data_IF_787779763316
#
_entry.id   IF_787779763316
#
_cell.length_a   1.000
_cell.length_b   1.000
_cell.length_c   1.000
_cell.angle_alpha   90.00
_cell.angle_beta   90.00
_cell.angle_gamma   90.00
#
_symmetry.space_group_name_H-M   'P 1'
#
loop_
_entity.id
_entity.type
_entity.pdbx_description
1 polymer ?
#
# COMPACT_ATOMS: atom_id res chain seq x y z
N UNK A 1 -22.27 23.67 5.91
CA UNK A 1 -21.05 24.21 5.78
C UNK A 1 -20.29 23.46 6.50
N UNK A 2 -20.80 22.74 7.62
CA UNK A 2 -19.56 22.00 8.12
C UNK A 2 -19.56 20.64 7.36
N UNK A 3 -20.51 20.55 6.28
CA UNK A 3 -19.80 18.65 6.19
C UNK A 3 -19.58 19.08 4.64
N UNK A 4 -19.41 20.60 4.26
CA UNK A 4 -18.42 20.51 3.14
C UNK A 4 -16.97 20.30 3.48
N UNK A 5 -17.08 21.66 5.26
CA UNK A 5 -15.75 20.77 5.51
C UNK A 5 -14.86 19.44 6.08
N UNK A 6 -16.23 19.02 6.79
CA UNK A 6 -15.65 17.68 6.99
C UNK A 6 -15.30 16.78 5.75
N UNK A 7 -16.04 17.06 4.46
CA UNK A 7 -15.85 16.16 3.11
C UNK A 7 -14.01 16.69 2.77
N UNK A 8 -13.90 17.68 2.63
CA UNK A 8 -12.92 18.11 2.49
C UNK A 8 -11.45 17.44 3.00
N UNK A 9 -11.58 17.38 4.49
CA UNK A 9 -10.58 17.50 5.73
C UNK A 9 -10.32 15.81 5.04
N UNK A 10 -11.25 15.33 4.75
CA UNK A 10 -11.54 13.49 4.54
C UNK A 10 -10.68 13.30 3.16
N UNK A 11 -11.37 14.30 2.19
CA UNK A 11 -10.50 13.45 1.17
C UNK A 11 -8.60 13.98 0.89
N UNK A 12 -8.49 14.80 1.76
CA UNK A 12 -7.10 15.60 1.96
C UNK A 12 -6.34 14.40 2.76
N UNK A 13 -6.94 13.60 3.78
CA UNK A 13 -6.36 13.27 4.46
C UNK A 13 -6.20 11.85 3.50
N UNK A 14 -7.25 11.04 2.60
CA UNK A 14 -7.04 10.42 2.04
C UNK A 14 -6.10 10.68 0.71
N UNK A 15 -6.21 11.43 0.38
CA UNK A 15 -5.22 11.61 -0.43
C UNK A 15 -3.54 11.87 -0.27
N UNK A 16 -3.43 11.89 1.20
CA UNK A 16 -1.92 11.93 2.04
C UNK A 16 -1.93 10.40 2.03
N UNK A 17 -2.30 9.61 2.55
CA UNK A 17 -2.17 8.06 2.69
C UNK A 17 -2.29 7.78 1.54
N UNK A 18 -2.30 7.55 0.66
CA UNK A 18 -2.67 7.32 -0.82
C UNK A 18 -1.11 7.74 -1.23
N UNK A 19 -0.58 9.03 -0.98
CA UNK A 19 0.86 9.32 -1.20
C UNK A 19 1.70 8.80 -0.24
N UNK A 20 1.48 8.57 0.90
CA UNK A 20 2.12 7.48 1.71
C UNK A 20 2.55 5.51 1.29
N UNK A 21 1.23 5.64 1.08
CA UNK A 21 1.50 4.10 0.22
C UNK A 21 2.10 4.29 -1.29
N UNK A 22 2.08 5.31 -2.19
CA UNK A 22 3.01 5.03 -2.82
C UNK A 22 4.32 5.04 -2.79
N UNK A 23 4.73 5.86 -1.64
CA UNK A 23 6.15 5.91 -1.14
C UNK A 23 6.83 5.10 -0.11
N UNK A 24 5.79 3.85 0.19
CA UNK A 24 5.87 2.95 0.94
C UNK A 24 6.16 1.81 -0.11
N UNK A 25 5.60 1.59 -0.90
CA UNK A 25 5.41 0.58 -2.13
C UNK A 25 6.59 1.04 -3.36
N UNK A 26 6.96 2.51 -3.46
CA UNK A 26 8.25 2.50 -4.19
C UNK A 26 9.29 2.37 -3.29
N UNK A 27 9.20 2.16 -2.31
CA UNK A 27 10.92 1.95 -1.24
C UNK A 27 10.68 0.14 -1.49
N UNK A 28 9.58 -0.21 -1.45
CA UNK A 28 9.19 -1.90 -1.23
C UNK A 28 10.09 -2.59 -2.17
N UNK A 29 9.65 -1.90 -3.53
CA UNK A 29 10.19 -2.33 -4.68
C UNK A 29 12.01 -1.69 -5.01
N UNK A 30 12.06 -0.71 -4.87
CA UNK A 30 13.56 -0.74 -4.43
C UNK A 30 14.72 -1.63 -3.50
N UNK A 31 13.75 -1.82 -2.16
CA UNK A 31 14.77 -2.41 -1.45
C UNK A 31 14.46 -4.21 -1.91
N UNK A 32 13.54 -4.42 -2.67
CA UNK A 32 13.29 -6.01 -3.15
C UNK A 32 14.47 -6.34 -4.16
N UNK A 33 14.25 -5.34 -5.18
CA UNK A 33 15.31 -5.76 -6.58
C UNK A 33 17.02 -5.25 -5.78
N UNK A 34 17.27 -4.86 -5.06
CA UNK A 34 18.63 -4.06 -4.13
C UNK A 34 18.65 -5.50 -2.86
N UNK A 35 17.91 -6.13 -2.65
CA UNK A 35 17.82 -8.07 -1.69
C UNK A 35 18.39 -8.56 -3.07
N UNK A 36 17.75 -8.26 -3.42
CA UNK A 36 17.96 -9.58 -5.28
C UNK A 36 19.21 -9.69 -5.50
N UNK A 37 20.15 -8.15 -6.12
CA UNK A 37 21.02 -7.53 -6.71
C UNK A 37 22.24 -7.76 -5.87
N UNK A 38 21.97 -7.90 -4.26
CA UNK A 38 23.18 -7.78 -3.34
C UNK A 38 22.58 -9.25 -2.67
N UNK A 39 21.77 -9.77 -2.68
CA UNK A 39 21.53 -11.35 -1.95
C UNK A 39 21.58 -11.18 -0.41
N UNK A 40 21.02 -9.65 -0.30
CA UNK A 40 20.96 -8.94 1.08
C UNK A 40 19.42 -9.87 2.17
N UNK A 41 19.88 -11.32 2.60
CA UNK A 41 18.36 -11.80 2.96
C UNK A 41 17.88 -10.64 4.27
N UNK A 42 17.93 -9.66 4.80
CA UNK A 42 17.73 -9.11 6.04
C UNK A 42 16.73 -7.80 5.32
N UNK A 43 17.79 -7.81 4.17
CA UNK A 43 16.59 -6.25 3.21
C UNK A 43 15.00 -6.79 2.90
N UNK A 44 15.43 -8.20 2.23
CA UNK A 44 14.46 -9.29 1.63
C UNK A 44 13.31 -9.06 2.72
N UNK A 45 13.62 -9.61 3.78
CA UNK A 45 12.69 -9.61 5.56
C UNK A 45 12.61 -8.26 5.94
N UNK A 46 12.95 -7.55 5.64
CA UNK A 46 12.55 -5.87 5.94
C UNK A 46 11.41 -5.58 5.01
N UNK A 47 11.76 -5.93 3.88
CA UNK A 47 10.67 -5.88 2.38
C UNK A 47 9.30 -6.34 2.83
N UNK A 48 9.57 -7.60 3.48
CA UNK A 48 8.28 -8.46 3.55
C UNK A 48 7.37 -7.63 4.69
N UNK A 49 8.18 -7.36 5.71
CA UNK A 49 7.61 -6.49 6.75
C UNK A 49 6.30 -5.06 6.56
N UNK A 50 7.16 -4.71 5.51
CA UNK A 50 7.02 -3.69 4.93
C UNK A 50 5.19 -3.28 4.30
N UNK A 51 5.30 -4.35 3.62
CA UNK A 51 3.65 -4.81 3.50
C UNK A 51 2.70 -4.34 4.29
N UNK A 52 3.03 -5.05 5.87
CA UNK A 52 1.78 -4.43 6.44
C UNK A 52 1.91 -3.10 6.70
N UNK A 53 2.74 -2.24 6.30
CA UNK A 53 2.19 -0.91 6.62
C UNK A 53 1.34 -0.24 4.98
N UNK A 54 1.51 -1.04 3.81
CA UNK A 54 1.04 -0.49 2.79
C UNK A 54 -0.89 -1.32 3.21
N UNK A 55 -0.87 -2.36 3.85
CA UNK A 55 -1.80 -3.10 4.08
C UNK A 55 -2.68 -2.31 4.98
N UNK A 56 -2.17 -1.70 5.69
CA UNK A 56 -2.91 -0.52 7.05
C UNK A 56 -2.92 0.70 6.08
N UNK A 57 -2.43 1.07 5.46
CA UNK A 57 -2.77 2.23 4.69
C UNK A 57 -3.72 2.23 4.05
N UNK A 58 -3.78 1.15 3.05
CA UNK A 58 -4.86 0.88 2.25
C UNK A 58 -6.58 0.41 3.11
N UNK A 59 -6.08 -0.04 4.37
CA UNK A 59 -7.33 -0.16 5.34
C UNK A 59 -8.06 1.32 5.61
N UNK A 60 -7.15 2.32 6.20
CA UNK A 60 -7.57 3.39 6.18
C UNK A 60 -8.03 4.32 5.08
N UNK A 61 -7.99 4.26 3.90
CA UNK A 61 -8.47 5.29 3.14
C UNK A 61 -9.17 4.21 2.70
N UNK A 62 -9.32 3.25 2.73
CA UNK A 62 -10.94 2.34 2.63
C UNK A 62 -12.01 2.59 3.49
N UNK A 63 -11.29 3.35 4.41
CA UNK A 63 -12.82 3.44 5.41
C UNK A 63 -13.00 4.79 5.39
N UNK A 64 -11.76 5.72 4.81
CA UNK A 64 -12.20 6.89 4.78
C UNK A 64 -13.36 7.23 3.29
N UNK A 65 -12.85 6.13 2.61
CA UNK A 65 -13.56 6.78 1.20
C UNK A 65 -15.32 6.05 1.49
N UNK A 66 -15.53 5.26 2.39
CA UNK A 66 -16.65 4.77 2.36
C UNK A 66 -17.34 5.43 3.41
N UNK A 67 -17.08 6.67 4.04
CA UNK A 67 -17.37 7.46 4.90
C UNK A 67 -18.19 8.42 4.45
N UNK A 68 -17.02 8.78 3.47
CA UNK A 68 -17.49 9.92 2.63
C UNK A 68 -18.06 9.96 1.42
N UNK A 69 -18.26 8.64 1.15
CA UNK A 69 -19.35 8.60 0.49
C UNK A 69 -20.86 8.30 1.04
N UNK A 70 -20.80 7.58 2.04
CA UNK A 70 -22.30 7.64 3.54
C UNK A 70 -23.19 9.64 3.38
N UNK A 71 -21.20 10.18 3.63
CA UNK A 71 -21.59 12.11 3.81
C UNK A 71 -22.41 12.61 2.73
N UNK A 72 -21.64 12.40 1.51
CA UNK A 72 -21.96 12.66 0.10
C UNK A 72 -21.86 11.60 -1.07
N UNK A 73 -23.20 10.89 -1.37
CA UNK A 73 -23.16 10.47 -2.34
C UNK A 73 -22.60 10.74 -3.87
N UNK A 74 -22.88 11.84 -3.96
CA UNK A 74 -22.51 12.64 -5.23
C UNK A 74 -20.64 12.44 -5.59
N UNK A 75 -19.87 12.07 -4.22
CA UNK A 75 -18.39 11.27 -4.39
C UNK A 75 -17.91 10.15 -4.69
N UNK A 76 -19.13 9.71 -4.89
CA UNK A 76 -19.15 7.94 -4.83
C UNK A 76 -17.86 7.22 -6.08
N UNK A 77 -18.22 8.14 -6.90
CA UNK A 77 -16.59 7.85 -8.57
C UNK A 77 -15.70 8.64 -7.70
N UNK A 78 -15.51 9.78 -7.29
CA UNK A 78 -14.29 10.26 -6.77
C UNK A 78 -13.71 9.10 -6.20
N UNK A 79 -14.53 8.51 -5.30
CA UNK A 79 -14.12 8.06 -4.12
C UNK A 79 -13.98 6.29 -4.81
N UNK A 80 -14.61 6.00 -6.01
CA UNK A 80 -14.18 4.76 -6.06
C UNK A 80 -12.43 4.77 -7.19
N UNK A 81 -12.30 5.72 -7.50
CA UNK A 81 -10.79 6.15 -8.40
C UNK A 81 -10.05 6.43 -7.21
N UNK A 82 -9.99 6.72 -6.68
CA UNK A 82 -9.11 6.75 -5.89
C UNK A 82 -9.01 5.47 -4.94
N UNK A 83 -10.25 4.29 -4.07
CA UNK A 83 -10.13 3.14 -3.99
C UNK A 83 -8.86 2.44 -5.12
N UNK A 84 -9.30 2.71 -6.67
CA UNK A 84 -8.68 1.52 -7.77
C UNK A 84 -7.00 2.39 -7.18
N UNK A 85 -6.59 3.46 -7.49
CA UNK A 85 -5.87 3.89 -7.07
C UNK A 85 -4.84 3.10 -6.22
N UNK A 86 -5.49 3.41 -4.92
CA UNK A 86 -5.13 2.45 -3.34
C UNK A 86 -4.73 1.23 -3.84
N UNK A 87 -5.72 0.34 -4.65
CA UNK A 87 -5.61 -0.59 -4.80
C UNK A 87 -4.26 -1.11 -5.44
N UNK A 88 -4.25 -0.09 -6.85
CA UNK A 88 -3.15 -0.70 -7.33
C UNK A 88 -1.45 -0.56 -6.85
N UNK A 89 -1.15 0.68 -5.85
CA UNK A 89 -0.27 0.28 -5.20
C UNK A 89 -0.28 -0.98 -4.06
N UNK A 90 -1.36 -1.05 -3.66
CA UNK A 90 -0.98 -2.24 -2.93
C UNK A 90 -0.68 -3.76 -3.57
N UNK A 91 -1.09 -3.77 -4.69
CA UNK A 91 -0.63 -4.76 -6.01
C UNK A 91 0.53 -4.73 -5.72
N UNK A 92 1.05 -3.24 -6.72
CA UNK A 92 2.71 -3.12 -6.37
C UNK A 92 3.57 -3.90 -5.10
N UNK A 93 2.85 -3.57 -4.01
CA UNK A 93 3.26 -3.98 -2.17
C UNK A 93 3.66 -5.63 -2.52
N UNK A 94 2.26 -5.99 -3.24
CA UNK A 94 2.35 -7.58 -3.17
C UNK A 94 3.26 -8.16 -4.38
N UNK A 95 3.48 -7.38 -4.71
CA UNK A 95 4.98 -8.30 -6.09
C UNK A 95 6.23 -7.50 -5.64
N UNK A 96 6.41 -6.90 -4.27
CA UNK A 96 7.61 -6.56 -4.33
C UNK A 96 7.79 -7.47 -3.12
N UNK A 97 6.81 -7.86 -1.82
CA UNK A 97 6.86 -9.16 -1.07
C UNK A 97 7.25 -10.33 -1.65
N UNK A 98 6.42 -10.69 -3.17
CA UNK A 98 6.27 -11.71 -3.87
C UNK A 98 7.87 -12.00 -3.91
N UNK A 99 8.71 -10.96 -4.35
CA UNK A 99 10.15 -10.84 -4.97
C UNK A 99 10.94 -11.48 -3.81
N UNK A 100 10.54 -10.34 -2.54
CA UNK A 100 11.07 -10.80 -1.38
C UNK A 100 11.23 -12.23 -1.11
N UNK A 101 10.19 -12.89 -1.39
CA UNK A 101 9.85 -13.69 -0.77
C UNK A 101 11.49 -14.98 -1.55
N UNK A 102 10.68 -14.65 -2.97
CA UNK A 102 11.80 -15.48 -3.73
C UNK A 102 13.50 -15.12 -3.26
N UNK A 103 13.87 -14.05 -3.10
CA UNK A 103 15.19 -13.98 -2.73
C UNK A 103 15.31 -14.48 -1.27
N UNK A 104 14.55 -14.37 -0.69
CA UNK A 104 14.62 -15.42 0.80
C UNK A 104 14.71 -17.19 0.62
N UNK A 105 13.96 -17.16 -0.70
CA UNK A 105 14.18 -18.71 -1.17
C UNK A 105 15.51 -19.21 -1.25
N UNK A 106 16.10 -18.64 -2.42
CA UNK A 106 17.53 -18.14 -3.23
C UNK A 106 18.32 -18.32 -2.14
N UNK A 107 18.34 -17.66 -1.00
CA UNK A 107 19.14 -18.01 -0.31
C UNK A 107 19.43 -19.07 0.36
N UNK A 108 18.28 -19.00 1.45
CA UNK A 108 17.93 -19.79 2.26
C UNK A 108 17.54 -21.08 2.26
N UNK A 109 16.99 -21.42 1.23
CA UNK A 109 16.43 -22.99 0.29
C UNK A 109 15.05 -23.38 0.88
N UNK A 110 14.35 -22.35 1.88
CA UNK A 110 13.22 -22.84 2.51
C UNK A 110 11.74 -21.74 1.87
N UNK A 111 11.18 -22.89 1.46
CA UNK A 111 9.89 -22.09 0.52
C UNK A 111 9.12 -21.69 1.93
N UNK A 112 8.64 -20.31 1.89
CA UNK A 112 7.94 -20.03 2.79
C UNK A 112 6.81 -20.01 2.95
N UNK A 113 6.14 -20.25 1.73
CA UNK A 113 4.24 -20.73 2.05
C UNK A 113 4.09 -21.57 2.29
N UNK A 114 5.34 -22.91 2.49
CA UNK A 114 4.77 -24.05 3.36
C UNK A 114 4.71 -23.86 4.96
#
# INVERSE_FOLDING_TARGET
>A
VENARYIQDNTYESNLHIRDMAEATMKMVTDSIDSFVKRDLELARKTMKEDDVVDELFSKVKTELIGLIGEDSSKGEMCLDLLMIAKYFERIGDHATNIAEWVEYSITGVHIED
#
